data_IF_625693916017
#
_entry.id   IF_625693916017
#
_cell.length_a   1.000
_cell.length_b   1.000
_cell.length_c   1.000
_cell.angle_alpha   90.00
_cell.angle_beta   90.00
_cell.angle_gamma   90.00
#
_symmetry.space_group_name_H-M   'P 1'
#
loop_
_entity.id
_entity.type
_entity.pdbx_description
1 polymer ?
#
# COMPACT_ATOMS: atom_id res chain seq x y z
N UNK A 1 -38.83 -2.61 -61.10
CA UNK A 1 -38.60 -1.36 -60.67
C UNK A 1 -38.45 -1.55 -59.24
N UNK A 2 -37.05 -0.71 -58.64
CA UNK A 2 -36.82 0.22 -58.10
C UNK A 2 -36.77 -0.79 -56.35
N UNK A 3 -35.73 -1.80 -55.86
CA UNK A 3 -35.38 -1.48 -54.20
C UNK A 3 -34.01 -0.91 -54.32
N UNK A 4 -34.19 0.08 -54.00
CA UNK A 4 -32.86 0.85 -53.82
C UNK A 4 -32.97 1.85 -52.58
N UNK A 5 -32.92 1.91 -50.81
CA UNK A 5 -32.98 2.94 -49.94
C UNK A 5 -33.09 1.93 -48.89
N UNK A 6 -31.81 1.75 -47.97
CA UNK A 6 -31.77 1.57 -46.72
C UNK A 6 -30.41 0.73 -45.77
N UNK A 7 -29.77 1.16 -46.62
CA UNK A 7 -28.33 0.48 -46.19
C UNK A 7 -27.35 2.01 -45.96
N UNK A 8 -27.92 3.21 -46.08
CA UNK A 8 -26.66 4.18 -46.22
C UNK A 8 -27.36 4.90 -44.78
N UNK A 9 -27.89 4.95 -44.13
CA UNK A 9 -28.63 5.73 -42.50
C UNK A 9 -27.61 4.80 -41.11
N UNK A 10 -27.40 3.26 -41.44
CA UNK A 10 -27.11 2.82 -40.23
C UNK A 10 -25.40 3.07 -40.30
N UNK A 11 -24.78 2.99 -41.44
CA UNK A 11 -23.33 3.94 -41.51
C UNK A 11 -22.80 4.79 -40.90
N UNK A 12 -23.65 5.99 -40.84
CA UNK A 12 -23.86 6.94 -40.05
C UNK A 12 -23.48 6.93 -38.88
N UNK A 13 -24.77 6.52 -38.29
CA UNK A 13 -24.65 6.26 -36.98
C UNK A 13 -23.66 5.34 -36.07
N UNK A 14 -22.68 4.91 -36.70
CA UNK A 14 -21.57 4.21 -36.08
C UNK A 14 -20.26 4.59 -36.17
N UNK A 15 -20.40 5.87 -37.31
CA UNK A 15 -18.86 6.76 -37.10
C UNK A 15 -18.96 7.44 -36.16
N UNK A 16 -20.54 8.38 -35.77
CA UNK A 16 -20.38 9.55 -34.99
C UNK A 16 -20.22 8.71 -33.29
N UNK A 17 -20.34 7.41 -33.38
CA UNK A 17 -20.17 6.92 -31.81
C UNK A 17 -18.58 6.50 -31.59
N UNK A 18 -18.00 6.09 -32.67
CA UNK A 18 -16.19 6.03 -32.53
C UNK A 18 -15.44 7.19 -32.70
N UNK A 19 -15.97 8.30 -33.17
CA UNK A 19 -15.44 9.72 -33.16
C UNK A 19 -15.44 10.13 -31.62
N UNK A 20 -16.61 10.11 -31.13
CA UNK A 20 -16.49 11.07 -29.71
C UNK A 20 -16.26 10.09 -28.51
N UNK A 21 -15.53 8.85 -28.53
CA UNK A 21 -14.29 8.01 -28.03
C UNK A 21 -13.15 8.57 -27.96
N UNK A 22 -12.30 9.14 -29.24
CA UNK A 22 -11.06 9.01 -29.76
C UNK A 22 -11.07 11.19 -29.37
N UNK A 23 -11.44 11.80 -28.85
CA UNK A 23 -11.33 12.94 -28.61
C UNK A 23 -11.24 12.88 -26.89
N UNK A 24 -10.96 11.82 -26.30
CA UNK A 24 -11.18 11.53 -24.82
C UNK A 24 -9.84 11.85 -24.21
N UNK A 25 -9.09 10.59 -25.12
CA UNK A 25 -7.74 10.18 -24.61
C UNK A 25 -6.55 10.98 -24.85
N UNK A 26 -6.61 12.01 -26.11
CA UNK A 26 -5.51 13.05 -26.45
C UNK A 26 -5.36 14.06 -25.87
N UNK A 27 -6.20 14.48 -25.20
CA UNK A 27 -5.72 15.70 -23.85
C UNK A 27 -5.56 15.44 -22.03
N UNK A 28 -5.26 14.64 -22.21
CA UNK A 28 -5.16 14.36 -20.82
C UNK A 28 -3.63 13.75 -20.18
N UNK A 29 -2.58 13.43 -21.36
CA UNK A 29 -1.64 12.98 -21.21
C UNK A 29 -0.43 14.70 -20.52
N UNK A 30 -1.20 15.92 -21.12
CA UNK A 30 -0.55 17.30 -20.78
C UNK A 30 -0.89 17.59 -19.56
N UNK A 31 -2.21 17.25 -18.75
CA UNK A 31 -2.54 17.49 -17.51
C UNK A 31 -1.97 16.83 -16.35
N UNK A 32 -1.30 15.58 -16.30
CA UNK A 32 -0.67 14.75 -15.62
C UNK A 32 0.88 15.12 -15.57
N UNK A 33 1.24 15.81 -16.25
CA UNK A 33 2.77 16.28 -16.42
C UNK A 33 3.07 17.91 -16.22
N UNK A 34 1.32 18.81 -15.89
CA UNK A 34 1.41 20.06 -16.14
C UNK A 34 1.70 20.70 -14.83
N UNK A 35 2.50 21.86 -14.75
CA UNK A 35 3.11 22.44 -13.77
C UNK A 35 2.69 24.05 -13.89
N UNK A 36 1.98 24.48 -14.33
CA UNK A 36 1.88 25.98 -14.47
C UNK A 36 0.56 26.39 -13.09
N UNK A 37 0.77 27.55 -13.00
CA UNK A 37 0.13 28.25 -11.75
C UNK A 37 -1.59 27.76 -11.52
N UNK A 38 -1.91 27.64 -13.34
CA UNK A 38 -3.23 27.16 -13.65
C UNK A 38 -3.96 25.76 -13.39
N UNK A 39 -2.76 24.90 -12.98
CA UNK A 39 -3.20 23.67 -13.21
C UNK A 39 -4.28 22.66 -12.25
N UNK A 40 -4.56 23.44 -11.00
CA UNK A 40 -5.44 22.96 -9.99
C UNK A 40 -6.80 23.62 -10.64
N UNK A 41 -6.97 24.39 -11.26
CA UNK A 41 -8.46 25.03 -11.48
C UNK A 41 -8.59 24.42 -12.75
N UNK A 42 -7.76 23.94 -13.75
CA UNK A 42 -8.11 23.32 -14.99
C UNK A 42 -8.21 21.67 -14.54
N UNK A 43 -7.55 21.19 -13.59
CA UNK A 43 -7.82 19.98 -12.86
C UNK A 43 -9.45 20.03 -12.48
N UNK A 44 -9.38 20.81 -11.70
CA UNK A 44 -11.15 20.80 -10.98
C UNK A 44 -11.73 20.82 -12.13
N UNK A 45 -11.87 21.76 -12.94
CA UNK A 45 -13.27 22.08 -13.91
C UNK A 45 -13.23 21.06 -15.09
N UNK A 46 -11.52 20.44 -15.37
CA UNK A 46 -12.07 18.63 -16.15
C UNK A 46 -12.67 17.35 -15.10
N UNK A 47 -12.55 17.95 -14.00
CA UNK A 47 -12.66 16.59 -12.75
C UNK A 47 -14.54 16.51 -12.67
N UNK A 48 -15.10 17.99 -12.85
CA UNK A 48 -16.08 18.44 -12.63
C UNK A 48 -17.24 17.78 -13.48
N UNK A 49 -16.16 17.92 -15.42
CA UNK A 49 -16.93 16.87 -16.14
C UNK A 49 -17.52 15.40 -16.02
N UNK A 50 -16.28 14.73 -15.48
CA UNK A 50 -16.13 13.37 -14.88
C UNK A 50 -17.21 12.98 -13.85
N UNK A 51 -17.08 13.59 -12.98
CA UNK A 51 -18.15 13.81 -11.73
C UNK A 51 -18.01 12.93 -10.86
N UNK A 52 -17.22 11.31 -10.89
CA UNK A 52 -16.62 10.53 -10.02
C UNK A 52 -15.25 9.78 -10.20
N UNK A 53 -14.87 9.18 -9.55
CA UNK A 53 -13.85 8.25 -9.41
C UNK A 53 -14.10 7.38 -8.20
N UNK A 54 -13.14 5.97 -9.40
CA UNK A 54 -13.52 4.70 -9.03
C UNK A 54 -11.79 3.94 -8.36
N UNK A 55 -12.11 4.34 -7.20
CA UNK A 55 -10.73 3.94 -5.98
C UNK A 55 -11.07 2.44 -5.70
N UNK A 56 -9.85 1.26 -6.11
CA UNK A 56 -9.76 0.32 -5.16
C UNK A 56 -8.29 0.33 -4.34
N UNK A 57 -9.13 -0.25 -3.13
CA UNK A 57 -7.75 0.18 -2.19
C UNK A 57 -7.82 -1.05 -1.72
N UNK A 58 -6.73 -1.29 -0.42
CA UNK A 58 -6.50 -2.65 0.97
C UNK A 58 -6.55 -1.56 1.99
N UNK A 59 -7.02 -0.33 2.00
CA UNK A 59 -7.85 0.47 3.35
C UNK A 59 -8.39 -0.36 3.96
N UNK A 60 -8.20 -0.49 5.09
CA UNK A 60 -9.46 -1.13 6.32
C UNK A 60 -10.88 -0.72 5.89
N UNK A 61 -11.78 -1.53 5.81
CA UNK A 61 -13.23 -0.48 5.95
C UNK A 61 -13.65 0.15 6.63
N UNK A 62 -12.91 -0.22 7.69
CA UNK A 62 -13.85 0.87 9.47
C UNK A 62 -12.53 2.00 8.81
N UNK A 63 -12.26 2.16 7.77
CA UNK A 63 -11.17 3.27 7.54
C UNK A 63 -11.20 4.26 6.73
N UNK A 64 -11.82 3.36 5.70
CA UNK A 64 -11.78 4.17 4.32
C UNK A 64 -12.87 5.42 3.92
N UNK A 65 -14.07 4.76 4.76
CA UNK A 65 -15.23 5.94 4.54
C UNK A 65 -14.28 7.75 4.84
N UNK A 66 -14.02 7.17 5.88
CA UNK A 66 -13.29 9.44 6.47
C UNK A 66 -12.55 9.33 5.16
N UNK A 67 -11.91 8.91 4.21
CA UNK A 67 -11.01 9.28 2.86
C UNK A 67 -12.64 10.23 2.02
N UNK A 68 -13.27 9.17 2.21
CA UNK A 68 -14.39 9.50 0.99
C UNK A 68 -14.87 10.64 1.59
N UNK A 69 -15.48 10.64 2.79
CA UNK A 69 -16.13 12.16 3.41
C UNK A 69 -15.09 13.08 2.94
N UNK A 70 -13.87 12.93 3.70
CA UNK A 70 -12.94 14.31 3.22
C UNK A 70 -13.15 14.61 1.79
N UNK A 71 -12.73 13.40 1.08
CA UNK A 71 -12.34 14.04 -0.17
C UNK A 71 -14.02 14.61 -0.81
N UNK A 72 -14.80 14.29 -0.57
CA UNK A 72 -16.50 14.28 -1.48
C UNK A 72 -16.88 15.92 -0.29
N UNK A 73 -16.29 16.23 0.57
CA UNK A 73 -16.64 17.55 1.06
C UNK A 73 -15.62 18.74 0.59
N UNK A 74 -14.79 17.98 0.09
CA UNK A 74 -13.40 18.88 -0.17
C UNK A 74 -13.88 19.30 -1.92
N UNK A 75 -14.38 18.39 -2.50
CA UNK A 75 -14.69 18.32 -4.18
C UNK A 75 -16.33 17.82 -4.26
N UNK A 76 -17.44 18.58 -3.83
CA UNK A 76 -18.61 17.99 -4.03
C UNK A 76 -18.98 17.54 -5.28
N UNK A 77 -18.46 17.74 -6.13
CA UNK A 77 -18.70 17.84 -7.40
C UNK A 77 -18.37 16.09 -7.78
N UNK A 78 -17.76 15.68 -6.92
CA UNK A 78 -16.91 13.99 -7.25
C UNK A 78 -17.44 13.23 -6.38
N UNK A 79 -17.92 11.93 -6.63
CA UNK A 79 -18.47 10.88 -6.07
C UNK A 79 -17.54 9.94 -6.25
N UNK A 80 -17.15 9.56 -4.97
CA UNK A 80 -16.00 8.75 -4.84
C UNK A 80 -16.66 6.76 -4.77
N UNK A 81 -16.59 5.87 -5.59
CA UNK A 81 -16.99 4.58 -5.96
C UNK A 81 -16.03 3.60 -5.16
N UNK A 82 -16.20 3.21 -3.98
CA UNK A 82 -15.27 2.44 -3.59
C UNK A 82 -15.17 1.01 -3.81
N UNK A 83 -13.83 0.55 -3.87
CA UNK A 83 -14.53 -1.07 -4.20
C UNK A 83 -12.82 -1.28 -2.99
N UNK A 84 -13.54 -2.28 -2.01
CA UNK A 84 -12.27 -2.47 -1.30
C UNK A 84 -12.04 -4.39 -1.36
N UNK A 85 -10.72 -4.43 -1.23
CA UNK A 85 -10.14 -5.89 -1.17
C UNK A 85 -8.85 -6.07 -0.80
N UNK A 86 -7.95 -7.09 -0.51
CA UNK A 86 -6.44 -7.42 0.20
C UNK A 86 -5.59 -7.39 -1.72
N UNK A 87 -4.39 -7.22 -1.20
CA UNK A 87 -3.75 -7.01 -2.24
C UNK A 87 -3.80 -8.11 -3.64
N UNK A 88 -4.10 -9.20 -2.76
CA UNK A 88 -4.17 -10.28 -4.16
C UNK A 88 -4.92 -10.53 -4.86
N UNK A 89 -6.18 -10.20 -4.01
CA UNK A 89 -7.41 -10.39 -5.12
C UNK A 89 -7.69 -9.05 -6.05
N UNK A 90 -7.12 -8.07 -5.55
CA UNK A 90 -7.10 -6.50 -6.22
C UNK A 90 -6.25 -7.12 -7.31
N UNK A 91 -5.27 -7.87 -6.97
CA UNK A 91 -4.31 -8.11 -8.29
C UNK A 91 -4.77 -9.34 -9.50
N UNK A 92 -5.58 -9.96 -8.75
CA UNK A 92 -6.37 -11.11 -9.81
C UNK A 92 -7.58 -10.13 -10.74
N UNK A 93 -8.11 -9.34 -9.69
CA UNK A 93 -9.43 -8.68 -10.53
C UNK A 93 -9.41 -7.86 -11.45
N UNK A 94 -8.03 -6.58 -10.75
CA UNK A 94 -7.91 -5.23 -12.31
C UNK A 94 -6.85 -6.48 -13.15
N UNK A 95 -6.23 -7.04 -12.97
CA UNK A 95 -5.58 -8.26 -13.98
C UNK A 95 -6.08 -8.60 -15.14
N UNK A 96 -7.79 -9.32 -14.17
CA UNK A 96 -8.43 -9.88 -15.53
C UNK A 96 -9.37 -9.05 -16.06
N UNK A 97 -9.68 -7.40 -15.39
CA UNK A 97 -10.06 -6.17 -15.91
C UNK A 97 -9.53 -5.93 -17.01
N UNK A 98 -8.36 -5.89 -16.52
CA UNK A 98 -7.13 -5.15 -17.76
C UNK A 98 -7.20 -6.44 -18.77
N UNK A 99 -7.05 -7.33 -19.00
CA UNK A 99 -6.62 -8.84 -19.94
C UNK A 99 -7.84 -8.40 -21.01
N UNK A 100 -9.21 -8.09 -20.32
CA UNK A 100 -10.36 -8.23 -20.54
C UNK A 100 -10.73 -6.55 -21.65
N UNK A 101 -10.00 -5.60 -21.47
CA UNK A 101 -10.16 -4.52 -21.85
C UNK A 101 -11.29 -4.00 -21.65
N UNK A 102 -11.24 -4.12 -19.65
CA UNK A 102 -12.71 -3.52 -19.25
C UNK A 102 -11.60 -2.82 -18.33
N UNK A 103 -11.66 -1.21 -18.31
CA UNK A 103 -11.45 -0.59 -17.68
C UNK A 103 -12.32 0.94 -16.43
N UNK A 104 -12.18 -0.20 -15.53
CA UNK A 104 -13.07 -0.25 -14.43
C UNK A 104 -12.47 0.99 -13.01
N UNK A 105 -11.07 0.88 -13.11
CA UNK A 105 -10.10 1.33 -11.99
C UNK A 105 -9.77 2.69 -12.53
N UNK A 106 -9.97 3.63 -11.55
CA UNK A 106 -9.44 4.64 -11.61
C UNK A 106 -8.54 4.65 -10.83
N UNK A 107 -7.93 4.84 -9.66
CA UNK A 107 -6.87 4.81 -8.59
C UNK A 107 -6.76 3.21 -7.92
N UNK A 108 -5.50 3.06 -8.09
CA UNK A 108 -5.41 1.67 -6.92
C UNK A 108 -4.51 1.87 -6.24
N UNK A 109 -4.43 1.76 -4.70
CA UNK A 109 -4.33 1.93 -3.38
C UNK A 109 -4.06 0.91 -2.93
N UNK A 110 -2.76 0.13 -2.87
CA UNK A 110 -1.82 -1.00 -2.11
C UNK A 110 -0.28 -0.61 -2.06
N UNK A 111 -0.15 -2.16 -1.45
CA UNK A 111 1.40 -2.09 -1.24
C UNK A 111 2.40 -2.05 -2.57
N UNK A 112 3.27 -1.26 -2.70
CA UNK A 112 4.61 -1.13 -3.24
C UNK A 112 4.72 -2.04 -4.49
N UNK A 113 4.46 -3.47 -3.53
CA UNK A 113 4.98 -4.79 -4.31
C UNK A 113 3.86 -5.06 -5.28
N UNK A 114 3.29 -5.03 -5.34
CA UNK A 114 1.62 -5.21 -5.65
C UNK A 114 1.80 -3.96 -7.07
N UNK A 115 1.78 -2.20 -6.80
CA UNK A 115 2.01 -1.31 -7.46
C UNK A 115 3.13 -2.01 -8.55
N UNK A 116 4.10 -2.73 -8.07
CA UNK A 116 5.13 -2.75 -9.26
C UNK A 116 4.85 -3.74 -10.21
N UNK A 117 4.43 -4.81 -9.56
CA UNK A 117 3.72 -5.39 -10.47
C UNK A 117 2.65 -5.31 -11.74
N UNK A 118 1.65 -4.31 -11.25
CA UNK A 118 0.84 -3.42 -12.27
C UNK A 118 2.09 -2.50 -13.34
N UNK A 119 3.03 -1.80 -12.83
CA UNK A 119 3.78 -0.95 -14.02
C UNK A 119 4.13 -1.39 -14.90
N UNK A 120 5.13 -2.70 -14.48
CA UNK A 120 5.57 -4.14 -15.16
C UNK A 120 5.20 -4.24 -16.38
N UNK A 121 3.92 -4.70 -16.48
CA UNK A 121 2.97 -5.08 -17.22
C UNK A 121 2.06 -3.58 -17.81
N UNK A 122 2.52 -2.48 -17.81
CA UNK A 122 1.81 -1.24 -18.35
C UNK A 122 0.69 -1.25 -17.76
N UNK A 123 -0.10 -1.55 -16.81
CA UNK A 123 -1.09 -1.63 -16.18
C UNK A 123 -1.41 -0.49 -15.37
N UNK A 124 -0.51 0.41 -15.33
CA UNK A 124 -0.58 2.37 -14.78
C UNK A 124 0.21 2.90 -15.73
N UNK A 125 -0.32 4.08 -15.34
CA UNK A 125 0.53 5.11 -16.42
C UNK A 125 0.93 6.26 -15.12
N UNK A 126 2.28 6.92 -15.80
CA UNK A 126 2.88 7.69 -14.54
C UNK A 126 1.95 8.84 -14.55
N UNK A 127 2.11 9.10 -13.25
CA UNK A 127 1.21 10.49 -12.92
C UNK A 127 2.54 11.19 -11.69
N UNK A 128 2.82 13.01 -11.91
CA UNK A 128 3.34 13.21 -10.98
C UNK A 128 2.73 14.31 -10.40
N UNK A 129 2.33 14.14 -9.30
CA UNK A 129 1.40 15.03 -8.47
C UNK A 129 2.59 16.28 -7.79
N UNK A 130 2.36 17.49 -8.06
CA UNK A 130 2.86 18.65 -7.06
C UNK A 130 3.65 18.45 -6.06
N UNK A 131 2.61 17.87 -5.33
CA UNK A 131 3.63 17.26 -4.02
C UNK A 131 4.24 16.26 -3.84
N UNK A 132 5.10 15.41 -4.36
CA UNK A 132 5.90 14.52 -4.91
C UNK A 132 7.14 14.88 -4.37
N UNK A 133 7.44 16.00 -4.57
CA UNK A 133 8.69 16.77 -4.30
C UNK A 133 9.04 17.07 -2.89
N UNK A 134 8.33 17.18 -2.03
CA UNK A 134 8.05 17.47 -0.68
C UNK A 134 8.69 16.18 0.14
N UNK A 135 7.97 14.83 -0.63
CA UNK A 135 8.44 13.71 0.18
C UNK A 135 9.74 12.75 0.19
N UNK A 136 10.27 12.31 0.94
CA UNK A 136 11.29 11.73 1.08
C UNK A 136 11.78 10.60 0.05
N UNK A 137 13.08 10.32 -0.36
CA UNK A 137 12.91 10.06 -2.00
C UNK A 137 12.65 8.48 -1.75
N UNK A 138 13.13 7.80 -0.76
CA UNK A 138 12.40 6.31 -0.25
C UNK A 138 10.75 6.09 -0.45
N UNK A 139 10.27 7.03 -0.27
CA UNK A 139 8.84 7.06 -0.35
C UNK A 139 8.39 7.45 -2.14
N UNK A 140 9.29 7.51 -2.95
CA UNK A 140 9.16 8.17 -3.95
C UNK A 140 9.61 6.96 -5.08
N UNK A 141 8.86 7.00 -6.14
CA UNK A 141 9.10 5.77 -7.53
C UNK A 141 9.98 6.93 -8.28
N UNK A 142 11.17 6.37 -8.89
CA UNK A 142 11.81 6.98 -9.87
C UNK A 142 10.92 8.16 -10.98
N UNK A 143 10.20 7.44 -11.38
CA UNK A 143 9.60 7.44 -13.07
C UNK A 143 8.35 8.26 -12.57
N UNK A 144 8.06 8.71 -11.39
CA UNK A 144 6.42 9.10 -11.25
C UNK A 144 5.14 8.54 -11.59
N UNK A 145 5.33 6.77 -11.00
CA UNK A 145 4.38 5.97 -11.09
C UNK A 145 3.81 5.89 -9.78
N UNK A 146 4.35 6.14 -8.92
CA UNK A 146 3.80 6.35 -7.62
C UNK A 146 4.64 7.32 -6.57
N UNK A 147 3.72 8.12 -5.67
CA UNK A 147 4.28 7.92 -4.56
C UNK A 147 3.74 7.44 -3.27
N UNK A 148 4.54 6.98 -1.90
CA UNK A 148 4.12 6.39 -1.31
C UNK A 148 3.34 7.51 -0.13
N UNK A 149 1.96 6.93 -0.03
CA UNK A 149 0.60 7.81 0.53
C UNK A 149 1.06 7.50 2.65
N UNK A 150 1.14 6.12 2.56
CA UNK A 150 1.54 5.73 3.93
C UNK A 150 2.48 4.58 3.79
N UNK A 151 3.53 4.68 5.35
CA UNK A 151 4.11 3.30 5.68
C UNK A 151 3.69 2.04 6.38
N UNK A 152 4.10 1.19 6.48
CA UNK A 152 4.07 0.20 7.27
C UNK A 152 5.52 -0.47 7.49
N UNK A 153 5.65 -0.08 9.23
CA UNK A 153 6.94 -0.83 10.38
C UNK A 153 6.36 -1.97 10.34
N UNK A 154 7.75 -2.84 10.35
CA UNK A 154 7.50 -3.91 10.75
C UNK A 154 8.90 -3.94 11.91
N UNK A 155 7.55 -4.27 13.21
CA UNK A 155 8.65 -4.25 14.55
C UNK A 155 7.90 -5.79 15.57
N UNK A 156 9.11 -5.82 16.46
CA UNK A 156 8.96 -6.40 17.48
C UNK A 156 7.50 -6.10 18.34
N UNK A 157 6.46 -6.58 18.06
CA UNK A 157 5.28 -6.40 19.46
C UNK A 157 5.17 -7.99 20.58
N UNK A 158 4.55 -7.34 21.79
CA UNK A 158 4.92 -7.94 22.63
C UNK A 158 3.64 -7.58 23.85
N UNK A 159 3.15 -8.63 24.64
CA UNK A 159 2.54 -8.26 25.40
C UNK A 159 2.71 -8.51 26.91
N UNK A 160 2.77 -7.00 27.39
CA UNK A 160 2.85 -6.74 28.40
C UNK A 160 2.81 -7.15 30.26
N UNK A 161 2.01 -7.82 30.04
CA UNK A 161 1.30 -9.12 31.15
C UNK A 161 2.80 -10.22 30.99
N UNK A 162 2.87 -11.11 30.30
CA UNK A 162 4.00 -12.01 29.96
C UNK A 162 5.20 -11.89 29.68
N UNK A 163 5.84 -10.27 28.90
CA UNK A 163 6.73 -10.13 28.58
C UNK A 163 7.39 -8.67 29.28
N UNK A 164 8.22 -8.54 30.64
CA UNK A 164 8.26 -6.87 30.96
C UNK A 164 9.01 -6.01 29.95
N UNK A 165 8.69 -4.49 30.10
CA UNK A 165 9.54 -3.90 29.07
C UNK A 165 10.85 -4.28 28.61
N UNK A 166 11.81 -3.93 30.43
CA UNK A 166 13.20 -4.06 30.31
C UNK A 166 13.42 -5.73 29.91
N UNK A 167 12.92 -6.74 29.75
CA UNK A 167 13.10 -8.11 29.50
C UNK A 167 13.10 -8.42 27.57
N UNK A 168 12.30 -7.29 27.56
CA UNK A 168 11.80 -7.30 25.78
C UNK A 168 13.06 -7.21 24.65
N UNK A 169 13.14 -8.19 23.81
CA UNK A 169 14.17 -8.25 23.08
C UNK A 169 14.08 -6.98 22.12
N UNK A 170 15.97 -6.39 22.32
CA UNK A 170 16.41 -5.32 21.86
C UNK A 170 17.14 -5.02 20.65
N UNK A 171 17.08 -6.42 20.33
CA UNK A 171 18.32 -6.49 18.84
C UNK A 171 17.51 -7.87 18.17
N UNK A 172 17.79 -7.58 17.20
CA UNK A 172 17.05 -9.43 16.34
C UNK A 172 18.04 -11.01 17.14
N UNK A 173 18.75 -10.79 17.74
CA UNK A 173 19.75 -11.73 18.16
C UNK A 173 18.87 -12.40 19.47
N UNK A 174 18.60 -11.33 20.31
CA UNK A 174 17.94 -11.46 21.76
C UNK A 174 16.86 -12.15 21.20
N UNK A 175 15.79 -12.34 20.38
CA UNK A 175 14.75 -13.40 19.90
C UNK A 175 14.96 -14.62 19.83
N UNK A 176 16.57 -14.80 19.75
CA UNK A 176 16.82 -16.07 19.75
C UNK A 176 17.24 -16.61 21.14
N UNK A 177 16.91 -16.14 22.12
CA UNK A 177 17.38 -16.31 23.51
C UNK A 177 16.48 -17.81 23.63
N UNK A 178 16.99 -19.09 24.41
CA UNK A 178 15.90 -20.74 24.74
C UNK A 178 14.70 -19.53 25.37
N UNK A 179 14.49 -18.72 26.21
CA UNK A 179 13.66 -18.41 26.89
C UNK A 179 12.47 -17.82 26.47
N UNK A 180 12.29 -17.28 25.07
CA UNK A 180 11.49 -17.60 24.03
C UNK A 180 11.38 -18.55 23.42
N UNK A 181 11.61 -19.31 23.55
CA UNK A 181 10.86 -21.18 23.18
C UNK A 181 9.56 -21.45 23.22
N UNK A 182 9.13 -21.44 21.94
CA UNK A 182 7.28 -21.80 21.99
C UNK A 182 6.51 -20.64 22.37
N UNK A 183 7.24 -19.16 22.35
CA UNK A 183 6.75 -18.12 22.67
C UNK A 183 6.34 -17.02 21.48
N UNK A 184 6.81 -17.49 20.66
CA UNK A 184 7.11 -16.36 19.60
C UNK A 184 6.07 -16.93 18.68
N UNK A 185 5.62 -15.72 17.82
CA UNK A 185 4.57 -16.01 16.73
C UNK A 185 5.17 -15.30 15.16
N UNK A 186 5.41 -15.89 14.06
CA UNK A 186 5.27 -15.33 12.61
C UNK A 186 3.98 -15.39 12.05
N UNK A 187 4.11 -14.31 11.08
CA UNK A 187 3.41 -14.03 10.10
C UNK A 187 3.70 -15.50 8.51
N UNK A 188 2.72 -16.09 7.95
CA UNK A 188 3.17 -16.57 7.30
C UNK A 188 3.28 -16.26 6.37
N UNK A 189 3.20 -15.21 5.16
CA UNK A 189 3.14 -14.75 4.14
C UNK A 189 4.35 -13.68 3.98
N UNK A 190 4.85 -13.48 5.33
CA UNK A 190 5.77 -12.67 5.05
C UNK A 190 7.46 -12.95 4.55
N UNK A 191 7.33 -13.04 3.99
CA UNK A 191 8.59 -13.27 2.41
C UNK A 191 9.26 -11.62 2.39
N UNK A 192 8.07 -10.60 2.24
CA UNK A 192 9.30 -9.45 1.86
C UNK A 192 9.97 -8.91 3.12
N UNK A 193 9.81 -8.96 4.33
CA UNK A 193 10.38 -8.94 5.59
C UNK A 193 11.17 -9.65 5.53
N UNK A 194 11.38 -11.28 5.41
CA UNK A 194 12.51 -11.84 5.20
C UNK A 194 13.44 -11.45 4.06
N UNK A 195 13.31 -10.81 3.00
CA UNK A 195 13.93 -10.29 1.99
C UNK A 195 14.71 -9.01 2.45
N UNK A 196 14.07 -8.33 3.00
CA UNK A 196 14.45 -6.92 2.86
C UNK A 196 16.01 -7.11 4.00
N UNK A 197 15.40 -7.97 5.15
CA UNK A 197 16.60 -8.45 6.00
C UNK A 197 17.50 -9.73 5.53
N UNK A 198 17.57 -10.28 4.40
CA UNK A 198 18.61 -10.77 4.00
C UNK A 198 19.01 -9.95 2.48
N UNK A 199 18.83 -9.11 2.14
CA UNK A 199 19.31 -7.80 1.27
C UNK A 199 20.22 -7.28 2.64
N UNK A 200 20.10 -6.86 3.19
CA UNK A 200 20.33 -5.96 4.55
C UNK A 200 21.79 -6.66 5.10
N UNK A 201 21.15 -8.00 5.52
CA UNK A 201 22.41 -8.60 6.57
C UNK A 201 23.49 -9.36 5.82
N UNK A 202 23.19 -9.82 4.24
CA UNK A 202 24.19 -10.91 3.50
C UNK A 202 23.31 -12.22 3.84
N UNK A 203 22.93 -13.28 2.71
CA UNK A 203 22.21 -14.17 2.82
C UNK A 203 22.56 -15.62 3.78
N UNK A 204 24.28 -15.39 3.72
CA UNK A 204 24.45 -16.58 5.01
C UNK A 204 24.30 -16.08 6.66
N UNK A 205 24.14 -14.34 6.73
CA UNK A 205 23.93 -14.35 7.77
C UNK A 205 22.11 -14.42 8.21
N UNK A 206 21.70 -14.37 7.18
CA UNK A 206 19.74 -14.35 7.48
C UNK A 206 19.70 -15.33 7.48
N UNK A 207 20.38 -16.41 7.02
CA UNK A 207 19.90 -17.73 6.82
C UNK A 207 20.42 -18.55 8.24
N UNK A 208 21.22 -18.17 8.58
CA UNK A 208 21.66 -18.61 10.37
C UNK A 208 20.69 -17.97 11.52
N UNK A 209 20.23 -16.95 11.21
CA UNK A 209 18.95 -16.47 11.83
C UNK A 209 18.41 -17.06 11.67
N UNK A 210 17.40 -17.15 10.46
CA UNK A 210 16.00 -17.83 10.20
C UNK A 210 16.23 -18.89 10.77
N UNK A 211 17.09 -19.62 10.49
CA UNK A 211 17.06 -21.38 11.05
C UNK A 211 17.17 -21.64 12.32
N UNK A 212 17.86 -20.01 13.34
CA UNK A 212 17.67 -20.33 14.90
C UNK A 212 16.44 -19.95 15.49
N UNK A 213 15.80 -18.70 14.62
CA UNK A 213 14.40 -18.83 14.39
C UNK A 213 13.16 -19.69 14.90
N UNK A 214 13.76 -20.15 13.67
CA UNK A 214 13.12 -21.41 13.48
C UNK A 214 12.77 -22.26 14.28
N UNK A 215 14.06 -22.38 14.69
CA UNK A 215 14.29 -23.28 16.00
C UNK A 215 13.78 -23.31 17.28
N UNK A 216 13.07 -21.91 17.43
CA UNK A 216 12.23 -21.36 18.64
C UNK A 216 11.01 -22.15 18.96
N UNK A 217 10.85 -22.62 17.89
CA UNK A 217 9.51 -23.48 17.53
C UNK A 217 8.41 -22.46 17.38
N UNK A 218 8.44 -21.68 16.88
CA UNK A 218 7.70 -20.27 16.40
C UNK A 218 5.87 -20.67 15.81
N UNK A 219 4.84 -19.74 16.25
CA UNK A 219 3.69 -20.45 15.87
C UNK A 219 3.12 -19.81 14.67
N UNK A 220 3.18 -20.09 13.75
CA UNK A 220 2.70 -19.60 12.69
C UNK A 220 1.41 -19.04 12.33
N UNK A 221 1.06 -17.77 12.26
CA UNK A 221 -0.42 -16.92 11.94
C UNK A 221 -0.54 -16.64 10.49
N UNK A 222 -1.55 -16.50 9.95
CA UNK A 222 -2.13 -15.56 8.67
C UNK A 222 -2.79 -14.58 8.92
N UNK A 223 -2.31 -13.54 8.90
CA UNK A 223 -2.35 -12.20 9.00
C UNK A 223 -2.21 -11.28 9.73
N UNK A 224 -1.31 -10.13 9.58
CA UNK A 224 -0.79 -9.11 10.65
C UNK A 224 -1.61 -9.02 11.94
N UNK A 225 -3.07 -8.65 11.72
CA UNK A 225 -4.04 -8.12 11.98
C UNK A 225 -4.83 -9.06 13.42
N UNK A 226 -4.79 -10.40 12.86
CA UNK A 226 -4.87 -11.33 14.07
C UNK A 226 -3.68 -11.84 14.68
N UNK A 227 -2.45 -11.92 14.04
CA UNK A 227 -1.62 -11.71 15.11
C UNK A 227 -1.05 -10.91 16.10
N UNK A 228 -1.58 -9.52 15.77
CA UNK A 228 -1.53 -7.97 16.84
C UNK A 228 -2.39 -8.86 17.64
N UNK A 229 -3.66 -9.16 17.52
CA UNK A 229 -4.91 -9.36 18.17
C UNK A 229 -4.67 -10.96 19.44
N UNK A 230 -4.11 -11.71 18.71
CA UNK A 230 -3.61 -13.10 19.19
C UNK A 230 -2.27 -12.18 21.00
N UNK A 231 -1.42 -11.53 20.14
CA UNK A 231 -0.89 -11.22 21.38
C UNK A 231 -1.11 -10.12 22.15
N UNK A 232 -2.15 -9.59 21.67
CA UNK A 232 -3.14 -8.81 22.94
C UNK A 232 -3.88 -9.62 23.93
N UNK A 233 -4.30 -11.04 23.21
CA UNK A 233 -4.64 -11.64 24.03
C UNK A 233 -4.43 -12.45 25.18
N UNK A 234 -2.36 -12.36 24.56
CA UNK A 234 -1.66 -13.17 25.40
C UNK A 234 -1.67 -14.81 25.17
N UNK A 235 -2.38 -14.95 23.90
CA UNK A 235 -1.58 -16.11 23.20
C UNK A 235 -0.66 -16.24 22.76
N UNK A 236 0.00 -15.35 22.39
CA UNK A 236 1.65 -15.25 21.82
C UNK A 236 2.10 -14.35 22.76
N UNK A 237 3.34 -14.59 22.67
CA UNK A 237 4.17 -13.53 23.79
C UNK A 237 4.74 -12.62 23.46
N UNK A 238 5.53 -13.04 22.26
CA UNK A 238 5.81 -11.95 20.99
C UNK A 238 5.97 -12.23 19.79
N UNK A 239 5.95 -11.49 19.04
CA UNK A 239 6.73 -11.36 17.45
C UNK A 239 7.29 -10.51 17.04
N UNK A 240 8.64 -10.70 16.39
CA UNK A 240 9.57 -9.76 15.75
C UNK A 240 8.89 -9.08 14.16
N UNK A 241 8.02 -9.92 13.76
CA UNK A 241 7.34 -9.09 12.33
C UNK A 241 5.98 -8.41 12.05
N UNK A 242 5.68 -8.67 13.47
CA UNK A 242 4.14 -7.59 13.61
C UNK A 242 3.99 -5.73 13.10
N UNK A 243 3.11 -6.03 12.89
CA UNK A 243 3.12 -4.28 12.04
C UNK A 243 3.15 -2.92 13.06
N UNK A 244 3.96 -2.26 13.27
CA UNK A 244 3.63 -1.39 14.46
C UNK A 244 2.44 -0.59 14.43
N UNK A 245 1.55 -0.29 13.53
CA UNK A 245 0.29 0.31 13.60
C UNK A 245 -0.66 -0.68 13.51
N UNK A 246 -1.02 -1.82 14.38
CA UNK A 246 -1.97 -3.02 14.60
C UNK A 246 -1.79 -2.79 16.21
N UNK A 247 -0.35 -2.90 16.33
CA UNK A 247 0.10 -2.95 18.14
C UNK A 247 -0.30 -1.72 18.82
N UNK A 248 -0.43 -0.11 18.16
CA UNK A 248 -0.17 0.91 18.44
C UNK A 248 -1.69 1.00 18.59
N UNK A 249 -2.75 0.37 17.96
CA UNK A 249 -3.98 0.40 17.38
C UNK A 249 -4.44 -0.69 18.96
N UNK A 250 -4.28 -1.73 19.09
CA UNK A 250 -4.59 -2.06 20.42
C UNK A 250 -4.34 -1.63 21.44
N UNK A 251 -3.64 -1.31 21.57
CA UNK A 251 -2.85 -0.60 23.00
C UNK A 251 -3.38 0.84 23.51
N UNK A 252 -4.32 1.68 22.48
CA UNK A 252 -4.76 2.75 22.74
C UNK A 252 -6.09 2.36 22.79
N UNK A 253 -6.74 0.95 22.24
CA UNK A 253 -7.66 0.26 22.76
C UNK A 253 -7.88 -0.66 24.14
N UNK A 254 -6.85 -0.10 25.24
CA UNK A 254 -6.63 -0.44 26.58
C UNK A 254 -5.49 -1.64 26.75
N UNK A 255 -5.53 -2.47 25.38
CA UNK A 255 -4.82 -3.91 25.43
C UNK A 255 -3.46 -3.86 25.97
N UNK A 256 -2.97 -4.83 26.64
CA UNK A 256 -2.14 -4.75 27.05
C UNK A 256 -0.64 -5.32 26.75
N UNK A 257 0.03 -4.48 24.92
CA UNK A 257 1.14 -4.44 24.43
C UNK A 257 1.24 -3.78 24.25
N UNK A 258 2.70 -3.59 23.68
CA UNK A 258 3.71 -2.83 23.12
C UNK A 258 4.72 -3.14 22.26
N UNK A 259 5.48 -2.31 21.82
CA UNK A 259 6.57 -2.68 20.46
C UNK A 259 8.30 -2.01 20.86
N UNK A 260 8.87 -3.08 20.01
CA UNK A 260 10.29 -2.57 20.04
C UNK A 260 11.06 -2.29 19.03
N UNK A 261 11.60 -1.61 18.34
CA UNK A 261 11.84 -1.14 16.95
C UNK A 261 13.23 -1.90 17.08
N UNK A 262 13.78 -3.25 16.49
CA UNK A 262 14.40 -3.45 16.19
C UNK A 262 15.09 -3.21 14.78
N UNK A 263 16.13 -2.84 14.84
CA UNK A 263 16.93 -2.38 13.78
C UNK A 263 17.80 -3.34 13.16
N UNK A 264 17.62 -3.20 11.70
CA UNK A 264 17.21 -2.03 10.95
C UNK A 264 15.57 -2.48 10.97
N UNK A 265 14.75 -1.58 11.33
CA UNK A 265 13.49 -1.43 10.98
C UNK A 265 13.09 -1.82 9.35
N UNK A 266 12.35 -3.05 9.07
CA UNK A 266 11.62 -2.79 8.14
C UNK A 266 10.45 -2.34 7.48
N UNK A 267 10.54 -1.26 6.56
CA UNK A 267 9.33 -0.45 6.36
C UNK A 267 8.78 -1.06 4.88
N UNK A 268 7.78 -1.22 4.64
CA UNK A 268 6.86 -1.25 3.21
C UNK A 268 6.25 -0.35 3.11
N UNK A 269 5.88 0.13 1.56
CA UNK A 269 5.24 1.37 1.13
C UNK A 269 3.56 0.94 0.97
N UNK A 270 3.09 1.73 1.27
CA UNK A 270 1.60 1.43 0.59
C UNK A 270 1.29 3.11 -0.18
N UNK A 271 1.13 2.68 -2.04
CA UNK A 271 1.04 3.73 -2.66
C UNK A 271 -0.50 3.36 -3.32
N UNK A 272 -0.37 5.11 -4.20
CA UNK A 272 -1.76 5.10 -4.99
C UNK A 272 -1.18 5.79 -6.16
N UNK A 273 -1.70 4.70 -7.10
CA UNK A 273 -0.82 5.07 -8.78
C UNK A 273 -2.17 5.42 -9.52
N UNK A 274 -1.87 6.04 -10.72
CA UNK A 274 -3.34 5.85 -11.58
C UNK A 274 -3.07 5.17 -12.67
N UNK A 275 -4.51 4.55 -12.34
CA UNK A 275 -4.76 3.16 -13.18
C UNK A 275 -4.77 3.68 -15.21
N UNK A 276 -4.01 2.44 -15.53
CA UNK A 276 -3.81 2.65 -16.98
C UNK A 276 -4.97 2.60 -17.48
N UNK A 277 -5.60 3.33 -18.49
CA UNK A 277 -7.16 3.97 -19.48
C UNK A 277 -8.01 4.45 -18.29
N UNK A 278 -7.79 4.64 -17.19
CA UNK A 278 -8.52 5.38 -16.33
C UNK A 278 -9.98 6.12 -16.86
N UNK A 279 -11.23 5.62 -16.55
CA UNK A 279 -12.43 6.17 -17.10
C UNK A 279 -12.49 7.81 -16.44
N UNK A 280 -11.67 8.01 -15.26
CA UNK A 280 -12.01 9.48 -14.80
C UNK A 280 -10.53 10.20 -14.42
N UNK A 281 -9.76 10.15 -15.20
CA UNK A 281 -8.15 10.52 -15.29
C UNK A 281 -8.33 11.55 -14.63
N UNK A 282 -9.07 12.65 -14.78
CA UNK A 282 -8.65 13.86 -13.95
C UNK A 282 -8.99 14.25 -12.50
N UNK A 283 -10.45 13.50 -12.15
CA UNK A 283 -10.41 13.07 -10.61
C UNK A 283 -9.82 12.16 -10.00
N UNK A 284 -9.29 11.03 -10.59
CA UNK A 284 -8.26 10.39 -10.29
C UNK A 284 -7.37 11.08 -10.20
N UNK A 285 -6.59 11.98 -10.76
CA UNK A 285 -5.51 13.13 -10.57
C UNK A 285 -5.95 13.90 -9.09
N UNK A 286 -6.80 14.32 -9.31
CA UNK A 286 -7.63 14.94 -7.81
C UNK A 286 -7.15 14.24 -6.31
N UNK A 287 -7.84 13.00 -6.35
CA UNK A 287 -7.68 12.17 -5.67
C UNK A 287 -6.04 11.62 -5.02
N UNK A 288 -5.56 11.56 -6.34
CA UNK A 288 -3.91 11.02 -5.43
C UNK A 288 -3.36 12.29 -5.23
N UNK A 289 -3.46 14.12 -5.27
CA UNK A 289 -3.31 14.86 -5.03
C UNK A 289 -3.51 14.97 -3.50
N UNK A 290 -4.88 14.40 -3.12
CA UNK A 290 -5.45 14.77 -1.84
C UNK A 290 -4.98 13.70 -1.26
N UNK A 291 -4.69 12.29 -1.25
CA UNK A 291 -3.66 11.34 -0.88
C UNK A 291 -2.47 11.28 -0.17
N UNK A 292 -1.71 12.71 -1.11
CA UNK A 292 -0.43 13.09 -0.21
C UNK A 292 -0.43 13.99 0.15
N UNK A 293 -1.60 14.97 0.61
CA UNK A 293 -1.71 16.49 0.87
C UNK A 293 -2.61 17.02 2.46
N UNK A 294 -1.42 16.98 3.13
CA UNK A 294 -1.20 17.69 4.69
C UNK A 294 -2.60 17.49 5.12
N UNK A 295 -3.49 18.24 4.65
CA UNK A 295 -4.93 18.11 5.20
C UNK A 295 -5.68 17.48 4.97
N UNK A 296 -5.60 16.44 3.79
CA UNK A 296 -6.46 15.50 3.50
C UNK A 296 -6.10 14.52 3.70
N UNK A 297 -5.69 13.13 3.21
CA UNK A 297 -5.78 11.80 3.52
C UNK A 297 -4.18 11.51 4.91
N UNK A 298 -3.65 12.55 4.42
CA UNK A 298 -2.26 12.23 5.52
C UNK A 298 -2.76 12.65 7.16
N UNK A 299 -3.47 13.96 7.56
CA UNK A 299 -4.64 13.80 8.70
C UNK A 299 -5.04 12.64 9.04
N UNK A 300 -6.05 11.93 8.21
CA UNK A 300 -6.83 11.03 8.34
C UNK A 300 -6.05 9.74 9.12
N UNK A 301 -4.48 9.82 7.90
CA UNK A 301 -3.50 8.39 8.27
C UNK A 301 -3.11 8.67 9.89
N UNK A 302 -2.79 9.93 10.49
CA UNK A 302 -2.33 9.86 11.38
C UNK A 302 -3.35 9.75 12.45
N UNK A 303 -4.61 10.21 12.33
CA UNK A 303 -5.97 9.80 13.21
C UNK A 303 -6.35 8.46 13.57
N UNK A 304 -5.90 7.69 12.50
CA UNK A 304 -6.19 6.06 12.66
C UNK A 304 -4.62 5.54 12.87
N UNK A 305 -3.88 5.73 13.29
CA UNK A 305 -2.76 5.07 13.66
C UNK A 305 -1.90 4.21 13.03
N UNK A 306 -1.99 5.10 11.59
CA UNK A 306 -1.14 4.62 10.00
C UNK A 306 0.01 5.54 10.42
N UNK A 307 0.23 5.24 9.49
CA UNK A 307 2.31 6.23 9.93
C UNK A 307 2.10 6.98 8.56
N UNK A 308 1.83 8.28 8.28
CA UNK A 308 1.73 9.45 7.43
C UNK A 308 3.13 9.17 6.72
N UNK A 309 3.39 9.55 5.11
CA UNK A 309 4.58 9.95 4.69
C UNK A 309 5.04 11.03 4.43
N UNK A 310 3.72 11.99 4.52
CA UNK A 310 4.30 13.38 4.61
C UNK A 310 5.17 13.69 5.22
N UNK A 311 6.27 14.71 4.81
CA UNK A 311 7.31 15.37 6.17
C UNK A 311 6.81 15.82 7.19
N UNK A 312 5.58 17.04 6.87
CA UNK A 312 4.99 18.19 7.83
C UNK A 312 4.01 16.86 9.32
N UNK A 313 3.34 15.84 8.37
CA UNK A 313 2.82 14.93 9.31
C UNK A 313 2.82 13.55 10.29
N UNK A 314 3.70 14.25 11.67
CA UNK A 314 3.84 13.28 12.15
C UNK A 314 3.00 12.18 12.56
N UNK A 315 2.92 10.56 13.07
CA UNK A 315 2.30 9.85 13.04
C UNK A 315 1.90 9.92 14.48
N UNK A 316 0.54 9.33 15.00
CA UNK A 316 0.31 9.41 16.47
C UNK A 316 0.71 7.63 17.37
N UNK A 317 1.57 7.29 18.06
CA UNK A 317 2.49 8.07 18.45
C UNK A 317 3.56 8.76 17.61
N UNK A 318 4.53 9.77 17.69
CA UNK A 318 5.70 9.93 16.93
C UNK A 318 6.62 8.50 16.88
N UNK A 319 6.65 7.39 17.41
CA UNK A 319 7.76 6.80 17.59
C UNK A 319 7.68 5.58 17.04
N UNK A 320 6.38 5.83 15.74
CA UNK A 320 5.84 5.03 14.77
C UNK A 320 6.32 5.09 13.48
N UNK A 321 7.72 6.36 13.72
CA UNK A 321 8.39 6.40 12.32
C UNK A 321 9.67 7.47 12.58
N UNK A 322 9.62 7.52 13.94
CA UNK A 322 11.18 8.31 14.55
C UNK A 322 11.44 7.79 16.05
N UNK A 323 12.83 8.32 15.85
CA UNK A 323 14.16 7.74 17.07
C UNK A 323 14.57 6.48 16.17
N UNK A 324 14.19 5.48 15.13
CA UNK A 324 15.27 4.61 14.76
C UNK A 324 15.69 4.60 13.22
N UNK A 325 16.13 3.71 13.05
CA UNK A 325 16.95 3.31 11.51
C UNK A 325 15.94 2.29 11.00
N UNK A 326 15.23 2.65 9.82
CA UNK A 326 14.54 1.58 8.46
C UNK A 326 14.99 1.63 7.18
N UNK A 327 14.80 0.67 7.27
CA UNK A 327 15.22 0.59 5.68
C UNK A 327 14.02 0.10 5.02
N UNK A 328 14.12 0.57 3.89
CA UNK A 328 12.33 0.20 2.62
C UNK A 328 12.57 -0.64 1.70
N UNK A 329 12.07 -1.98 1.85
CA UNK A 329 11.47 -3.13 0.73
C UNK A 329 11.76 -2.70 -0.51
N UNK A 330 12.78 -2.90 -1.25
CA UNK A 330 12.68 -2.70 -2.61
C UNK A 330 11.83 -3.10 -3.31
N UNK A 331 10.62 -3.20 -4.12
CA UNK A 331 9.55 -3.59 -4.54
C UNK A 331 9.94 -4.12 -6.35
N UNK A 332 10.79 -3.26 -6.88
CA UNK A 332 11.62 -4.47 -7.96
C UNK A 332 11.95 -5.16 -7.58
N UNK A 333 13.29 -5.56 -6.83
CA UNK A 333 13.88 -6.72 -6.14
C UNK A 333 12.90 -7.36 -5.67
N UNK A 334 12.29 -7.21 -4.68
CA UNK A 334 11.07 -8.48 -4.46
C UNK A 334 10.24 -9.25 -5.47
N UNK A 335 10.17 -8.28 -6.60
CA UNK A 335 9.56 -8.63 -7.64
C UNK A 335 9.98 -9.84 -8.55
N UNK A 336 11.90 -9.46 -8.51
CA UNK A 336 12.04 -9.87 -9.49
C UNK A 336 12.88 -11.51 -8.86
N UNK A 337 12.94 -11.27 -7.58
CA UNK A 337 13.07 -12.66 -6.72
C UNK A 337 11.88 -13.43 -6.04
N UNK A 338 10.57 -12.89 -6.26
CA UNK A 338 9.62 -13.34 -5.77
C UNK A 338 9.55 -15.10 -5.20
N UNK A 339 9.64 -15.51 -6.41
CA UNK A 339 9.91 -17.09 -6.23
C UNK A 339 10.96 -17.53 -5.38
N UNK A 340 12.36 -17.22 -5.43
CA UNK A 340 13.39 -17.70 -4.42
C UNK A 340 12.90 -16.90 -3.10
N UNK A 341 12.61 -15.57 -2.87
CA UNK A 341 12.08 -15.40 -1.74
C UNK A 341 11.41 -16.47 -0.98
N UNK A 342 10.51 -16.60 -1.61
CA UNK A 342 9.08 -17.45 -1.16
C UNK A 342 9.30 -19.00 -1.12
N UNK A 343 10.30 -19.18 -1.69
CA UNK A 343 10.98 -20.72 -1.38
C UNK A 343 11.89 -20.54 -0.46
N UNK A 344 13.02 -19.91 -0.57
CA UNK A 344 13.61 -19.81 0.72
C UNK A 344 12.58 -19.42 2.11
N UNK A 345 11.58 -18.72 2.26
CA UNK A 345 11.11 -18.58 3.55
C UNK A 345 10.21 -19.57 4.01
N UNK A 346 10.25 -20.19 3.03
CA UNK A 346 9.36 -21.74 3.29
C UNK A 346 10.18 -22.68 4.01
N UNK A 347 11.15 -22.90 3.35
CA UNK A 347 12.84 -23.66 3.46
C UNK A 347 13.31 -23.28 4.90
N UNK A 348 13.41 -22.06 5.15
CA UNK A 348 14.10 -21.68 6.13
C UNK A 348 13.27 -21.13 7.30
N UNK A 349 11.99 -21.31 7.14
CA UNK A 349 11.65 -20.55 8.74
C UNK A 349 10.06 -21.58 8.75
N UNK A 350 8.98 -21.94 7.35
CA UNK A 350 8.15 -22.49 7.43
C UNK A 350 7.27 -23.66 7.48
N UNK A 351 9.05 -24.64 7.24
CA UNK A 351 9.91 -26.39 6.84
C UNK A 351 8.70 -26.80 5.58
N UNK A 352 8.28 -26.05 4.55
CA UNK A 352 7.11 -26.14 4.19
C UNK A 352 7.81 -26.23 2.55
#
# INVERSE_FOLDING_TARGET
MTFFTSQALVALGIWFFYMSRLLGAADVAPIALYRGADRQAKLEKAAQTEGSVVWYTSIALAESPRYVDLFEKRYPFIKVKLVRSNSARMAQRYGAEYQAGTFLADVLDTGDTTIEFFRRRGMIQPYSSPLAEKFDRRFRQQQNFWVANRATMTVLGYNTRLVKPAEAPSRYEDVLDVKWKDKISLERDDAEWFMALMEYWGEQKAKVFFQRLRAQNPRIRTGHTLQAQLIAAGEDALSPDTHSGGIAAARRGGAPVDWVNLEPVVAANNVAALAKNAPHTNAAMLFLDFMLSKEGAQQVLRDVNRIPTHPEVLPNPPRLREGFNFIVIDPAKYNDGIERYGKLWREWVLQE
#
